data_IF_740008461090
#
_entry.id   IF_740008461090
#
_cell.length_a   1.000
_cell.length_b   1.000
_cell.length_c   1.000
_cell.angle_alpha   90.00
_cell.angle_beta   90.00
_cell.angle_gamma   90.00
#
_symmetry.space_group_name_H-M   'P 1'
#
loop_
_entity.id
_entity.type
_entity.pdbx_description
1 polymer ?
#
# COMPACT_ATOMS: atom_id res chain seq x y z
N UNK A 1 30.82 31.62 47.14
CA UNK A 1 31.34 32.06 46.33
C UNK A 1 30.58 31.26 45.40
N UNK A 2 29.93 32.72 44.45
CA UNK A 2 28.41 32.33 43.42
C UNK A 2 29.11 31.66 42.03
N UNK A 3 28.00 30.13 42.16
CA UNK A 3 27.88 29.92 40.62
C UNK A 3 26.74 30.77 40.28
N UNK A 4 27.19 31.13 38.66
CA UNK A 4 26.03 31.74 38.09
C UNK A 4 25.06 30.59 37.24
N UNK A 5 24.03 30.51 37.39
CA UNK A 5 23.03 29.96 36.38
C UNK A 5 23.63 29.90 34.69
N UNK A 6 23.43 28.62 34.34
CA UNK A 6 23.66 28.17 32.82
C UNK A 6 22.54 28.74 32.58
N UNK A 7 23.10 29.28 31.18
CA UNK A 7 21.65 29.70 30.33
C UNK A 7 20.66 28.24 29.71
N UNK A 8 19.36 28.37 30.45
CA UNK A 8 18.88 27.25 29.47
C UNK A 8 18.30 27.40 28.15
N UNK A 9 19.11 26.62 27.56
CA UNK A 9 19.27 26.55 26.61
C UNK A 9 17.50 26.25 25.72
N UNK A 10 16.39 26.99 25.62
CA UNK A 10 15.56 26.66 25.33
C UNK A 10 15.21 26.28 24.18
N UNK A 11 15.13 24.48 23.61
CA UNK A 11 14.32 24.27 22.45
C UNK A 11 12.69 24.60 22.14
N UNK A 12 13.25 25.90 22.38
CA UNK A 12 11.53 26.78 21.22
C UNK A 12 11.93 26.91 20.12
N UNK A 13 11.79 25.29 19.79
CA UNK A 13 11.53 25.38 18.20
C UNK A 13 10.22 26.23 18.29
N UNK A 14 10.46 27.21 17.29
CA UNK A 14 9.03 27.80 17.18
C UNK A 14 8.21 26.50 16.45
N UNK A 15 7.05 26.50 16.73
CA UNK A 15 5.84 25.62 16.12
C UNK A 15 5.80 26.13 14.77
N UNK A 16 5.62 27.68 14.81
CA UNK A 16 5.55 27.92 13.26
C UNK A 16 6.49 27.96 12.44
N UNK A 17 7.79 28.17 12.78
CA UNK A 17 8.85 27.96 11.67
C UNK A 17 9.00 26.19 11.63
N UNK A 18 8.53 24.96 11.74
CA UNK A 18 8.42 24.06 11.46
C UNK A 18 7.38 24.26 10.74
N UNK A 19 6.48 24.59 10.56
CA UNK A 19 5.09 24.54 10.16
C UNK A 19 5.23 25.37 8.55
N UNK A 20 6.01 26.81 8.65
CA UNK A 20 6.49 27.26 7.62
C UNK A 20 7.57 26.31 6.43
N UNK A 21 9.02 25.74 7.54
CA UNK A 21 9.33 24.80 6.40
C UNK A 21 8.42 23.44 5.95
N UNK A 22 7.60 23.04 6.99
CA UNK A 22 6.81 22.08 6.03
C UNK A 22 6.32 22.37 4.99
N UNK A 23 5.59 23.83 4.84
CA UNK A 23 4.44 24.52 3.74
C UNK A 23 5.84 24.29 2.65
N UNK A 24 6.71 24.66 2.60
CA UNK A 24 7.72 24.96 1.86
C UNK A 24 8.18 23.51 0.83
N UNK A 25 8.66 22.78 2.06
CA UNK A 25 8.16 21.09 1.29
C UNK A 25 7.06 20.38 0.98
N UNK A 26 5.87 20.63 0.93
CA UNK A 26 4.84 20.19 0.53
C UNK A 26 4.08 21.09 -0.62
N UNK A 27 4.56 22.53 -0.43
CA UNK A 27 4.16 23.54 -1.12
C UNK A 27 2.54 23.19 -1.72
N UNK A 28 1.53 24.00 -1.03
CA UNK A 28 0.30 23.70 -0.20
C UNK A 28 -0.40 24.49 -1.22
N UNK A 29 0.59 25.29 -1.83
CA UNK A 29 0.13 26.25 -3.46
C UNK A 29 -0.62 25.56 -4.58
N UNK A 30 0.25 24.19 -4.41
CA UNK A 30 0.12 23.43 -6.03
C UNK A 30 -1.31 22.74 -5.58
N UNK A 31 -1.91 21.75 -7.02
CA UNK A 31 -2.92 20.98 -6.88
C UNK A 31 -2.40 19.94 -5.85
N UNK A 32 -3.91 19.47 -4.86
CA UNK A 32 -3.77 17.90 -4.35
C UNK A 32 -3.61 16.78 -4.54
N UNK A 33 -2.00 16.24 -4.95
CA UNK A 33 -1.47 15.33 -5.62
C UNK A 33 -2.20 13.81 -4.91
N UNK A 34 -2.22 13.17 -6.56
CA UNK A 34 -3.17 11.58 -5.76
C UNK A 34 -2.15 10.55 -6.30
N UNK A 35 -1.11 10.09 -6.05
CA UNK A 35 -0.36 8.57 -6.51
C UNK A 35 -1.67 7.33 -6.60
N UNK A 36 -1.64 7.36 -7.86
CA UNK A 36 -2.31 5.93 -8.39
C UNK A 36 -1.62 4.66 -8.70
N UNK A 37 -2.15 3.81 -8.14
CA UNK A 37 -1.45 1.99 -8.38
C UNK A 37 -1.90 2.53 -10.08
N UNK A 38 -0.93 1.64 -10.84
CA UNK A 38 -0.85 1.89 -12.25
C UNK A 38 -1.24 0.38 -12.55
N UNK A 39 -2.18 -0.42 -13.40
CA UNK A 39 -2.84 -1.36 -14.16
C UNK A 39 -4.52 -1.82 -13.59
N UNK A 40 -5.01 -2.95 -12.50
CA UNK A 40 -6.12 -2.88 -12.57
C UNK A 40 -6.98 -1.99 -11.80
N UNK A 41 -6.05 -1.64 -10.42
CA UNK A 41 -6.34 -0.66 -9.47
C UNK A 41 -6.75 0.66 -10.21
N UNK A 42 -5.36 1.23 -11.04
CA UNK A 42 -5.79 2.36 -11.72
C UNK A 42 -7.13 2.53 -12.46
N UNK A 43 -7.59 1.50 -13.22
CA UNK A 43 -9.28 1.67 -13.94
C UNK A 43 -10.19 1.85 -12.61
N UNK A 44 -10.07 0.91 -11.55
CA UNK A 44 -11.05 0.62 -11.04
C UNK A 44 -10.85 2.30 -10.60
N UNK A 45 -9.83 3.05 -9.83
CA UNK A 45 -10.06 4.70 -9.48
C UNK A 45 -10.65 5.93 -9.86
N UNK A 46 -10.34 5.21 -11.46
CA UNK A 46 -10.80 6.17 -12.66
C UNK A 46 -12.27 5.96 -12.37
N UNK A 47 -12.66 4.76 -12.44
CA UNK A 47 -14.34 4.86 -12.33
C UNK A 47 -14.59 5.34 -11.32
N UNK A 48 -14.05 5.33 -9.83
CA UNK A 48 -14.29 6.13 -8.97
C UNK A 48 -14.65 7.51 -9.03
N UNK A 49 -13.50 7.75 -9.70
CA UNK A 49 -13.39 9.48 -10.19
C UNK A 49 -14.60 9.59 -10.51
N UNK A 50 -15.00 9.40 -11.87
CA UNK A 50 -16.08 9.34 -12.51
C UNK A 50 -17.30 9.34 -11.72
N UNK A 51 -17.45 8.51 -10.67
CA UNK A 51 -18.82 8.92 -10.06
C UNK A 51 -18.78 9.78 -8.85
N UNK A 52 -17.82 10.64 -8.95
CA UNK A 52 -17.38 11.53 -8.18
C UNK A 52 -17.68 12.44 -8.68
N UNK A 53 -17.76 12.74 -10.57
CA UNK A 53 -18.51 13.60 -11.34
C UNK A 53 -16.74 14.39 -11.56
N UNK A 54 -15.72 13.69 -11.36
CA UNK A 54 -14.68 14.31 -12.28
C UNK A 54 -14.12 14.13 -13.38
N UNK A 55 -13.86 15.51 -13.84
CA UNK A 55 -13.29 14.65 -15.85
C UNK A 55 -11.52 13.46 -15.86
N UNK A 56 -11.79 13.13 -16.26
CA UNK A 56 -10.96 11.74 -15.92
C UNK A 56 -10.54 11.68 -17.25
N UNK A 57 -11.01 12.63 -18.71
CA UNK A 57 -10.51 12.68 -20.19
C UNK A 57 -8.93 12.53 -20.61
N UNK A 58 -8.21 13.03 -19.18
CA UNK A 58 -6.52 12.96 -19.63
C UNK A 58 -6.36 11.87 -19.19
N UNK A 59 -6.57 11.20 -18.15
CA UNK A 59 -6.71 9.74 -17.59
C UNK A 59 -6.64 8.53 -18.17
N UNK A 60 -7.56 8.68 -19.22
CA UNK A 60 -8.15 7.73 -20.13
C UNK A 60 -7.40 8.28 -21.97
N UNK A 61 -7.33 9.31 -21.22
CA UNK A 61 -6.08 9.36 -23.02
C UNK A 61 -4.67 9.83 -22.36
N UNK A 62 -3.91 9.13 -21.25
CA UNK A 62 -2.90 9.44 -21.27
C UNK A 62 -1.77 9.21 -21.81
N UNK A 63 -1.68 8.55 -22.32
CA UNK A 63 -0.74 7.67 -23.77
C UNK A 63 0.55 7.65 -22.98
N UNK A 64 1.91 8.36 -22.76
CA UNK A 64 2.98 7.75 -21.82
C UNK A 64 3.09 8.45 -20.63
N UNK A 65 2.17 9.71 -20.57
CA UNK A 65 2.26 10.51 -19.28
C UNK A 65 2.18 9.57 -18.54
N UNK A 66 2.53 10.46 -16.96
CA UNK A 66 2.88 9.79 -15.59
C UNK A 66 1.98 11.25 -14.65
N UNK A 67 1.97 11.52 -14.96
CA UNK A 67 1.50 13.16 -14.28
C UNK A 67 0.39 13.47 -15.39
N UNK A 68 -1.00 13.70 -14.14
CA UNK A 68 -2.31 13.92 -15.02
C UNK A 68 -2.78 15.01 -14.69
N UNK A 69 -3.43 16.23 -14.66
CA UNK A 69 -4.44 17.13 -14.57
C UNK A 69 -6.03 16.00 -14.21
N UNK A 70 -6.78 16.18 -13.53
CA UNK A 70 -8.09 15.77 -12.78
C UNK A 70 -8.56 16.80 -12.11
N UNK A 71 -9.38 17.48 -13.07
CA UNK A 71 -10.03 18.87 -12.41
C UNK A 71 -8.95 19.57 -11.54
N UNK A 72 -9.57 20.15 -10.29
CA UNK A 72 -8.44 20.71 -9.57
C UNK A 72 -7.21 19.97 -8.69
N UNK A 73 -7.88 18.61 -8.86
CA UNK A 73 -6.62 17.57 -8.88
C UNK A 73 -5.49 17.16 -9.55
N UNK A 74 -4.25 16.56 -9.13
CA UNK A 74 -3.32 16.30 -10.40
C UNK A 74 -2.92 14.58 -9.77
N UNK A 75 -3.20 13.66 -10.60
CA UNK A 75 -2.95 12.25 -10.35
C UNK A 75 -1.71 11.97 -11.01
N UNK A 76 -0.64 11.49 -10.07
CA UNK A 76 0.75 10.56 -10.63
C UNK A 76 0.72 8.43 -10.26
N UNK A 77 0.79 8.35 -11.97
CA UNK A 77 0.54 7.23 -12.00
C UNK A 77 2.05 6.18 -11.58
N UNK A 78 2.02 5.22 -10.67
CA UNK A 78 3.38 4.59 -10.23
C UNK A 78 3.15 3.20 -10.24
N UNK A 79 4.03 2.53 -9.68
CA UNK A 79 4.13 1.24 -9.22
C UNK A 79 3.24 0.76 -7.75
N UNK A 80 2.81 0.25 -7.53
CA UNK A 80 1.98 -0.29 -6.08
C UNK A 80 3.59 0.65 -4.64
N UNK A 81 4.61 -0.16 -4.48
CA UNK A 81 5.54 0.33 -3.96
C UNK A 81 6.06 2.09 -3.98
N UNK A 82 6.06 2.39 -5.65
CA UNK A 82 6.28 3.74 -5.54
C UNK A 82 5.42 5.09 -5.01
N UNK A 83 3.73 4.38 -5.02
CA UNK A 83 2.82 4.89 -4.26
C UNK A 83 3.46 5.06 -2.83
N UNK A 84 3.89 4.29 -2.32
CA UNK A 84 4.27 4.46 -1.17
C UNK A 84 5.16 5.23 -0.50
N UNK A 85 5.90 5.14 -1.32
CA UNK A 85 7.72 6.30 -1.24
C UNK A 85 6.95 7.76 -1.31
N UNK A 86 5.98 8.01 -2.37
CA UNK A 86 5.55 9.05 -2.93
C UNK A 86 4.46 9.95 -1.53
N UNK A 87 3.84 8.87 -0.76
CA UNK A 87 3.08 9.66 0.02
C UNK A 87 3.54 9.57 1.36
N UNK A 88 4.85 8.89 2.03
CA UNK A 88 5.57 9.33 2.87
C UNK A 88 6.65 10.21 2.79
N UNK A 89 7.02 10.45 1.87
CA UNK A 89 7.81 12.07 1.52
C UNK A 89 7.41 13.02 1.24
N UNK A 90 5.63 13.37 1.08
CA UNK A 90 5.20 14.14 0.51
C UNK A 90 5.01 14.84 -0.63
N UNK A 91 5.44 13.66 -1.58
CA UNK A 91 5.34 14.08 -2.55
C UNK A 91 4.05 14.36 -3.55
N UNK A 92 3.28 12.93 -2.94
CA UNK A 92 1.78 13.22 -3.10
C UNK A 92 1.29 13.43 -1.78
N UNK A 93 -0.02 13.87 -1.76
CA UNK A 93 -0.62 14.05 -0.62
C UNK A 93 -1.49 12.71 -0.10
N UNK A 94 -2.34 12.05 -1.04
CA UNK A 94 -2.78 10.77 -1.13
C UNK A 94 -2.48 9.62 -1.54
N UNK A 95 -2.44 8.33 -1.81
CA UNK A 95 -2.38 7.55 -2.41
C UNK A 95 -3.27 6.32 -2.30
N UNK A 96 -3.95 5.83 -3.75
CA UNK A 96 -4.72 4.71 -3.56
C UNK A 96 -3.54 3.29 -3.93
N UNK A 97 -3.93 2.22 -3.12
CA UNK A 97 -3.08 1.53 -3.39
C UNK A 97 -3.68 0.27 -2.24
N UNK A 98 -2.81 -1.21 -3.03
CA UNK A 98 -3.13 -2.23 -2.25
C UNK A 98 -3.06 -2.60 -0.93
N UNK A 99 -4.07 -2.84 0.41
CA UNK A 99 -3.33 -3.39 1.29
C UNK A 99 -2.13 -4.42 1.24
N UNK A 100 -2.21 -5.15 0.98
CA UNK A 100 -0.38 -5.68 0.37
C UNK A 100 0.37 -5.29 0.24
N UNK A 101 0.61 -4.09 -0.45
CA UNK A 101 1.92 -3.07 -0.50
C UNK A 101 2.04 -3.01 0.97
N UNK A 102 0.64 -2.29 1.33
CA UNK A 102 1.13 -1.27 2.16
C UNK A 102 1.74 -2.15 3.80
N UNK A 103 0.94 -3.16 3.80
CA UNK A 103 1.51 -4.69 4.92
C UNK A 103 3.03 -4.77 4.78
N UNK A 104 3.03 -4.82 3.64
CA UNK A 104 4.69 -4.98 3.38
C UNK A 104 6.00 -3.78 2.95
N UNK A 105 5.68 -2.78 2.90
CA UNK A 105 6.08 -2.10 2.63
C UNK A 105 5.79 -0.42 3.22
N UNK A 106 4.89 -0.14 4.13
CA UNK A 106 4.17 0.86 4.48
C UNK A 106 4.73 0.70 5.86
N UNK A 107 4.95 2.31 6.21
CA UNK A 107 5.21 2.93 7.43
C UNK A 107 4.92 3.92 8.61
N UNK A 108 4.66 5.06 7.42
CA UNK A 108 4.53 6.37 8.20
C UNK A 108 3.79 7.43 6.80
N UNK A 109 2.55 6.79 6.89
CA UNK A 109 1.34 7.87 6.68
C UNK A 109 -0.43 7.27 7.62
N UNK A 110 -1.28 7.81 7.48
CA UNK A 110 -2.60 7.49 7.60
C UNK A 110 -3.31 6.59 6.27
N UNK A 111 -3.67 5.56 6.88
CA UNK A 111 -4.33 4.69 6.28
C UNK A 111 -5.77 5.36 6.78
N UNK A 112 -6.49 5.66 5.73
CA UNK A 112 -8.02 6.70 6.03
C UNK A 112 -9.68 5.91 5.68
N UNK A 113 -9.31 5.14 4.54
CA UNK A 113 -10.19 4.69 3.66
C UNK A 113 -9.81 3.03 3.05
N UNK A 114 -11.17 2.66 3.49
CA UNK A 114 -11.16 1.02 2.45
C UNK A 114 -12.43 1.44 1.02
N UNK A 115 -11.70 1.13 0.16
CA UNK A 115 -12.15 1.55 -1.07
C UNK A 115 -13.25 -0.06 -1.38
N UNK A 116 -12.55 -1.03 -0.29
CA UNK A 116 -13.82 -2.07 -0.98
C UNK A 116 -13.95 -2.95 -2.32
N UNK A 117 -13.21 -2.51 -3.09
CA UNK A 117 -12.59 -2.51 -4.28
C UNK A 117 -10.97 -3.42 -4.65
N UNK A 118 -10.92 -4.38 -5.73
CA UNK A 118 -10.15 -4.86 -5.54
C UNK A 118 -9.48 -6.28 -4.40
N UNK A 119 -10.72 -7.01 -3.94
CA UNK A 119 -10.74 -7.89 -3.01
C UNK A 119 -9.97 -8.84 -3.32
N UNK A 120 -9.51 -9.65 -2.41
CA UNK A 120 -8.84 -10.88 -2.49
C UNK A 120 -8.08 -11.19 -0.90
N UNK A 121 -7.21 -12.31 -1.16
CA UNK A 121 -6.79 -12.73 0.22
C UNK A 121 -5.20 -13.06 -0.03
N UNK A 122 -4.36 -12.89 1.61
CA UNK A 122 -3.14 -13.44 1.69
C UNK A 122 -3.45 -15.39 1.69
N UNK A 123 -2.75 -15.72 1.39
CA UNK A 123 -3.06 -17.05 1.52
C UNK A 123 -1.72 -17.77 1.30
N UNK A 124 -1.42 -19.14 2.58
CA UNK A 124 -0.73 -20.10 2.10
C UNK A 124 -1.45 -21.61 1.43
N UNK A 125 -0.40 -21.24 0.44
CA UNK A 125 -0.80 -22.67 -0.45
C UNK A 125 0.51 -23.33 -0.67
N UNK A 126 0.37 -25.22 -0.69
CA UNK A 126 0.97 -25.48 -1.45
C UNK A 126 0.74 -26.48 -2.04
N UNK A 127 1.49 -27.62 -2.96
CA UNK A 127 0.95 -28.90 -3.87
C UNK A 127 0.42 -29.05 -3.34
N UNK A 128 -0.68 -30.04 -3.73
CA UNK A 128 -1.67 -30.84 -3.83
C UNK A 128 -1.29 -32.03 -2.80
N UNK A 129 -2.46 -32.68 -2.32
CA UNK A 129 -2.04 -33.68 -1.35
C UNK A 129 -0.87 -33.92 -0.57
N UNK A 130 -0.36 -32.85 -0.51
CA UNK A 130 1.05 -31.91 0.82
C UNK A 130 0.18 -31.76 2.10
N UNK A 131 0.62 -32.00 3.27
CA UNK A 131 0.71 -31.49 4.34
C UNK A 131 1.69 -30.70 4.94
N UNK A 132 1.45 -29.22 4.80
CA UNK A 132 2.51 -28.61 4.66
C UNK A 132 2.74 -28.37 6.39
N UNK A 133 1.92 -28.90 7.43
CA UNK A 133 2.29 -28.10 9.03
C UNK A 133 3.00 -29.43 9.16
N UNK A 134 2.98 -30.68 8.64
CA UNK A 134 3.53 -32.35 9.20
C UNK A 134 5.07 -32.02 9.08
N UNK A 135 5.62 -32.80 9.92
CA UNK A 135 7.12 -33.26 10.14
C UNK A 135 7.97 -32.32 10.34
N UNK A 136 8.90 -32.58 10.96
CA UNK A 136 10.04 -31.75 12.03
C UNK A 136 10.96 -30.87 11.33
N UNK A 137 11.11 -30.97 9.89
CA UNK A 137 12.28 -30.31 9.34
C UNK A 137 11.73 -28.76 8.88
N UNK A 138 12.93 -27.82 9.14
CA UNK A 138 12.11 -26.57 8.70
C UNK A 138 11.80 -26.66 7.16
N UNK A 139 10.80 -25.74 7.15
CA UNK A 139 10.19 -25.46 6.06
C UNK A 139 10.49 -24.46 5.34
N UNK A 140 10.38 -24.04 3.60
CA UNK A 140 10.94 -23.11 3.36
C UNK A 140 9.57 -22.76 2.24
N UNK A 141 9.34 -21.27 2.33
CA UNK A 141 8.50 -20.34 1.53
C UNK A 141 8.76 -19.39 0.48
N UNK A 142 8.21 -19.79 -0.22
CA UNK A 142 8.81 -18.76 -1.50
C UNK A 142 7.21 -17.45 -1.20
N UNK A 143 7.60 -16.17 -1.55
CA UNK A 143 6.77 -15.10 -1.40
C UNK A 143 7.62 -13.93 -2.25
N UNK A 144 6.26 -13.28 -3.10
CA UNK A 144 6.71 -11.59 -3.45
C UNK A 144 6.72 -10.97 -2.10
N UNK A 145 5.92 -11.17 -1.02
CA UNK A 145 5.87 -10.68 0.24
C UNK A 145 6.61 -10.95 1.48
N UNK A 146 7.79 -10.92 1.74
CA UNK A 146 8.83 -11.67 2.65
C UNK A 146 8.01 -11.33 3.95
N UNK A 147 8.16 -9.95 4.34
CA UNK A 147 7.28 -9.39 5.58
C UNK A 147 6.16 -10.16 5.86
N UNK A 148 5.21 -10.14 5.55
CA UNK A 148 3.62 -10.76 5.66
C UNK A 148 4.09 -12.25 5.77
N UNK A 149 4.66 -12.95 5.22
CA UNK A 149 4.92 -14.45 5.27
C UNK A 149 5.85 -14.91 6.62
N UNK A 150 6.68 -13.78 7.09
CA UNK A 150 7.83 -14.40 7.75
C UNK A 150 6.88 -13.60 9.38
N UNK A 151 6.09 -12.78 9.13
CA UNK A 151 5.25 -12.62 10.67
C UNK A 151 3.74 -13.33 10.82
N UNK A 152 3.22 -14.22 9.40
CA UNK A 152 2.54 -15.28 9.94
C UNK A 152 2.59 -16.28 10.35
N UNK A 153 4.10 -17.09 10.09
CA UNK A 153 4.66 -17.36 10.60
C UNK A 153 5.28 -17.41 12.26
N UNK A 154 5.79 -16.55 12.14
CA UNK A 154 6.36 -15.98 13.55
C UNK A 154 4.62 -16.54 14.80
N UNK A 155 3.94 -15.75 13.98
CA UNK A 155 2.49 -15.58 14.76
C UNK A 155 1.87 -17.07 14.82
N UNK A 156 3.02 -17.90 13.93
CA UNK A 156 2.56 -19.59 14.77
C UNK A 156 3.35 -20.16 15.74
N UNK A 157 4.37 -19.34 16.14
CA UNK A 157 5.91 -20.17 16.49
C UNK A 157 6.55 -20.92 15.80
N UNK A 158 6.31 -20.51 14.33
CA UNK A 158 7.08 -21.42 13.35
C UNK A 158 8.60 -20.91 12.93
N UNK A 159 9.35 -21.34 12.73
CA UNK A 159 10.92 -20.97 11.71
C UNK A 159 10.46 -21.59 10.84
N UNK A 160 10.43 -20.71 9.47
CA UNK A 160 10.05 -20.76 8.22
C UNK A 160 11.63 -20.33 7.53
N UNK A 161 12.12 -20.75 6.38
CA UNK A 161 12.97 -19.96 5.87
C UNK A 161 11.91 -19.03 4.38
N UNK A 162 12.33 -17.82 4.49
CA UNK A 162 11.32 -17.31 3.50
C UNK A 162 12.42 -16.45 1.97
N UNK A 163 12.13 -17.38 0.90
CA UNK A 163 12.54 -16.96 -0.61
C UNK A 163 11.84 -16.14 -0.93
N UNK A 164 12.45 -14.58 -1.52
CA UNK A 164 11.80 -13.32 -2.48
C UNK A 164 11.90 -14.01 -3.66
N UNK A 165 10.62 -13.93 -3.96
CA UNK A 165 10.04 -14.14 -5.83
C UNK A 165 9.37 -12.81 -6.10
N UNK A 166 9.81 -12.34 -7.43
CA UNK A 166 9.37 -11.18 -7.62
C UNK A 166 8.07 -11.48 -8.83
N UNK A 167 8.32 -12.53 -9.36
CA UNK A 167 7.31 -13.08 -10.55
C UNK A 167 6.59 -14.20 -10.06
N UNK A 168 6.54 -15.30 -10.67
CA UNK A 168 5.18 -16.23 -10.68
C UNK A 168 5.95 -17.49 -9.42
N UNK A 169 5.41 -17.02 -8.18
CA UNK A 169 5.91 -17.58 -7.21
C UNK A 169 5.20 -19.29 -6.95
N UNK A 170 4.20 -19.30 -7.98
CA UNK A 170 3.94 -20.92 -8.36
C UNK A 170 4.60 -21.84 -8.52
N UNK A 171 5.74 -20.95 -8.91
CA UNK A 171 7.01 -22.01 -10.13
C UNK A 171 8.38 -22.43 -8.65
N UNK A 172 8.04 -21.70 -7.57
CA UNK A 172 8.86 -22.03 -6.57
C UNK A 172 8.86 -23.71 -5.88
N UNK A 173 7.40 -23.74 -5.94
CA UNK A 173 7.61 -25.47 -5.51
C UNK A 173 7.10 -26.44 -6.37
N UNK A 174 7.06 -26.06 -7.63
CA UNK A 174 6.55 -26.54 -8.83
C UNK A 174 8.64 -27.39 -9.12
N UNK A 175 9.24 -26.02 -8.79
CA UNK A 175 10.73 -26.86 -8.89
C UNK A 175 11.38 -27.14 -7.55
N UNK A 176 11.08 -27.86 -6.92
CA UNK A 176 11.63 -28.17 -5.56
C UNK A 176 12.12 -26.98 -4.93
N UNK A 177 11.78 -25.86 -5.25
CA UNK A 177 12.86 -25.00 -4.38
C UNK A 177 12.30 -24.26 -3.01
N UNK A 178 10.66 -24.60 -2.99
CA UNK A 178 10.04 -24.08 -1.36
C UNK A 178 9.32 -25.41 -1.53
N UNK A 179 8.82 -25.50 -0.08
CA UNK A 179 7.60 -26.44 0.33
C UNK A 179 5.82 -25.77 0.22
N UNK A 180 5.97 -24.68 -0.03
CA UNK A 180 4.85 -24.16 0.13
C UNK A 180 4.92 -22.45 -0.73
N UNK A 181 4.01 -21.53 -0.51
CA UNK A 181 4.23 -19.70 -1.07
C UNK A 181 2.86 -19.39 -0.34
N UNK A 182 3.23 -18.15 0.08
CA UNK A 182 2.65 -17.12 0.54
C UNK A 182 2.39 -16.70 -0.49
N UNK A 183 0.88 -15.95 -0.64
CA UNK A 183 0.88 -14.81 -1.78
C UNK A 183 -0.66 -14.70 -1.91
N UNK A 184 -1.08 -13.72 -3.05
CA UNK A 184 -2.63 -12.82 -2.97
C UNK A 184 -3.16 -13.90 -3.96
N UNK A 185 -4.15 -13.88 -3.00
CA UNK A 185 -5.45 -15.31 -3.78
C UNK A 185 -6.69 -14.83 -4.35
N UNK A 186 -7.12 -14.60 -5.36
CA UNK A 186 -8.16 -13.91 -6.00
C UNK A 186 -9.67 -14.61 -5.98
N UNK A 187 -9.39 -15.66 -7.12
CA UNK A 187 -9.88 -16.75 -7.35
C UNK A 187 -9.45 -18.25 -6.95
N UNK A 188 -8.20 -18.23 -6.86
CA UNK A 188 -7.45 -19.56 -6.55
C UNK A 188 -7.15 -20.07 -7.83
N UNK A 189 -7.90 -19.87 -9.15
CA UNK A 189 -7.67 -20.56 -10.42
C UNK A 189 -6.46 -20.53 -10.82
N UNK A 190 -5.10 -19.62 -10.81
CA UNK A 190 -3.80 -19.80 -11.10
C UNK A 190 -3.47 -21.29 -10.15
N UNK A 191 -3.38 -21.09 -9.25
CA UNK A 191 -3.21 -22.32 -8.36
C UNK A 191 -3.46 -23.76 -7.92
N UNK A 192 -5.15 -23.48 -8.65
CA UNK A 192 -5.24 -24.76 -9.35
C UNK A 192 -4.71 -25.70 -10.63
N UNK A 193 -4.62 -24.04 -11.69
CA UNK A 193 -3.90 -24.51 -13.11
C UNK A 193 -2.18 -25.46 -12.57
N UNK A 194 -1.79 -24.84 -11.49
CA UNK A 194 -0.31 -25.43 -11.15
C UNK A 194 -0.45 -26.49 -10.15
N UNK A 195 -1.56 -26.77 -9.86
CA UNK A 195 -1.50 -28.41 -8.96
C UNK A 195 -0.71 -28.27 -6.99
N UNK A 196 -1.62 -26.67 -7.56
CA UNK A 196 -1.35 -26.24 -5.90
C UNK A 196 -2.70 -25.96 -4.66
N UNK A 197 -2.81 -25.85 -3.92
CA UNK A 197 -4.04 -25.85 -3.23
C UNK A 197 -4.04 -24.52 -2.03
N UNK A 198 -4.95 -24.19 -1.90
CA UNK A 198 -4.72 -23.44 -0.37
C UNK A 198 -5.33 -24.08 0.76
N UNK A 199 -3.79 -23.65 1.58
CA UNK A 199 -4.16 -24.70 2.61
C UNK A 199 -4.49 -24.05 4.30
N UNK A 200 -4.57 -22.64 4.01
CA UNK A 200 -4.66 -21.41 5.00
C UNK A 200 -4.74 -19.93 4.54
N UNK A 201 -6.21 -19.25 4.59
CA UNK A 201 -6.39 -17.83 4.30
C UNK A 201 -5.97 -17.04 5.03
N UNK A 202 -4.85 -16.34 5.43
CA UNK A 202 -4.37 -15.67 6.19
C UNK A 202 -5.09 -14.45 6.95
N UNK A 203 -5.70 -13.35 5.83
CA UNK A 203 -6.08 -12.30 6.20
C UNK A 203 -6.69 -11.80 4.71
N UNK A 204 -8.00 -11.17 4.68
CA UNK A 204 -8.82 -10.46 3.16
C UNK A 204 -8.00 -9.26 3.07
N UNK A 205 -7.64 -8.95 1.85
CA UNK A 205 -7.03 -7.25 1.59
C UNK A 205 -8.04 -6.78 0.50
N UNK A 206 -7.92 -5.18 0.32
CA UNK A 206 -8.64 -4.81 -0.63
C UNK A 206 -7.20 -3.57 -0.86
N UNK A 207 -8.40 -2.10 -2.01
CA UNK A 207 -7.42 -1.01 -2.10
C UNK A 207 -7.72 -0.28 -0.86
N UNK A 208 -7.33 0.73 -0.39
CA UNK A 208 -6.95 1.55 0.52
C UNK A 208 -6.12 2.91 0.35
N UNK A 209 -7.12 3.68 1.03
CA UNK A 209 -6.86 5.19 0.81
C UNK A 209 -5.88 5.62 1.60
N UNK A 210 -4.75 6.27 1.26
CA UNK A 210 -3.67 6.32 2.34
C UNK A 210 -3.30 8.09 2.22
N UNK A 211 -2.74 8.68 3.01
CA UNK A 211 -2.31 9.74 3.19
C UNK A 211 -1.21 10.44 3.86
N UNK A 212 -0.54 11.44 3.50
CA UNK A 212 0.59 12.14 3.80
C UNK A 212 0.03 12.58 5.63
N UNK A 213 1.27 12.33 6.54
CA UNK A 213 0.60 12.80 8.23
C UNK A 213 1.09 14.42 7.97
N UNK A 214 1.70 15.13 7.10
CA UNK A 214 1.74 16.35 7.36
C UNK A 214 0.82 16.97 6.32
N UNK A 215 0.49 16.36 5.21
CA UNK A 215 -0.35 17.09 4.49
C UNK A 215 -1.89 16.84 5.01
N UNK A 216 -1.89 15.97 5.57
CA UNK A 216 -3.60 15.61 6.31
C UNK A 216 -3.78 16.80 7.52
N UNK A 217 -2.41 17.25 8.02
CA UNK A 217 -2.69 18.70 8.81
C UNK A 217 -2.64 19.98 8.09
N UNK A 218 -1.54 20.31 7.02
CA UNK A 218 -1.41 21.52 6.15
C UNK A 218 -2.44 21.40 5.21
N UNK A 219 -3.31 20.58 4.86
CA UNK A 219 -4.30 20.60 3.78
C UNK A 219 -5.42 19.92 3.81
N UNK A 220 -6.14 20.17 5.58
CA UNK A 220 -6.77 19.52 5.87
C UNK A 220 -8.56 18.80 5.29
N UNK A 221 -9.15 20.55 5.17
CA UNK A 221 -9.98 20.84 4.28
C UNK A 221 -10.63 19.96 3.01
N UNK A 222 -8.98 20.10 1.91
CA UNK A 222 -9.15 19.36 0.65
C UNK A 222 -8.83 18.63 0.55
N UNK A 223 -8.17 17.65 2.18
CA UNK A 223 -7.95 16.02 2.30
C UNK A 223 -9.35 15.76 2.63
N UNK A 224 -10.21 16.12 3.26
CA UNK A 224 -11.26 15.46 3.91
C UNK A 224 -12.36 16.03 2.65
N UNK A 225 -12.48 16.83 2.19
CA UNK A 225 -13.61 16.97 1.06
C UNK A 225 -13.55 15.87 0.11
N UNK A 226 -12.58 15.83 -0.40
CA UNK A 226 -12.42 14.76 -1.62
C UNK A 226 -12.16 12.99 -0.97
N UNK A 227 -12.33 13.26 0.45
CA UNK A 227 -12.49 12.00 1.01
C UNK A 227 -13.97 11.35 1.12
N UNK A 228 -14.71 12.26 1.69
CA UNK A 228 -15.74 12.36 1.61
C UNK A 228 -16.38 12.31 0.64
N UNK A 229 -16.28 13.03 -0.64
CA UNK A 229 -16.78 12.57 -1.65
C UNK A 229 -16.66 11.08 -2.32
N UNK A 230 -15.17 10.66 -2.58
CA UNK A 230 -14.71 9.00 -2.40
C UNK A 230 -15.12 8.18 -1.89
N UNK A 231 -15.50 8.24 -0.69
CA UNK A 231 -16.52 7.68 0.32
C UNK A 231 -18.37 7.38 -0.22
N UNK A 232 -18.65 8.24 -0.65
CA UNK A 232 -19.89 8.14 -0.91
C UNK A 232 -19.80 7.58 -2.45
N UNK A 233 -19.13 7.69 -3.41
CA UNK A 233 -18.54 6.70 -4.87
C UNK A 233 -18.06 5.67 -4.51
N UNK A 234 -17.93 5.05 -3.28
CA UNK A 234 -17.90 3.30 -3.18
C UNK A 234 -19.35 2.97 -2.45
N UNK A 235 -20.07 3.65 -1.97
CA UNK A 235 -21.15 3.21 -1.34
C UNK A 235 -22.58 3.24 -2.80
N UNK A 236 -22.15 3.82 -3.61
CA UNK A 236 -22.99 3.62 -4.53
C UNK A 236 -22.52 2.32 -5.92
#
# INVERSE_FOLDING_TARGET
>A
EFGMPAPAIGFGVEVTAVCEAMREVINVERPLRIALTKGRLEKSSVSLFQKMGLDTTQLENKGRRLILPVDKYEAVLSKAPDVITYVEHGVCDIGIVGKDTIVEHGSSFYEVLDLNIGKCKFALACPKDTDFFSGYKRKTVASKYPKVAKEFFESKGMDVAVIKIEGSVELAPLLGLADGIVDIVETGSTLKENGLEVVEEIFPISARVIVNMASMKLRKDEIEGFLSCLEKACSE
#
